data_IF_541275115401
#
_entry.id   IF_541275115401
#
_cell.length_a   1.000
_cell.length_b   1.000
_cell.length_c   1.000
_cell.angle_alpha   90.00
_cell.angle_beta   90.00
_cell.angle_gamma   90.00
#
_symmetry.space_group_name_H-M   'P 1'
#
loop_
_entity.id
_entity.type
_entity.pdbx_description
1 polymer ?
#
# COMPACT_ATOMS: atom_id res chain seq x y z
N UNK A 1 -2.25 4.46 13.71
CA UNK A 1 -3.22 3.75 13.36
C UNK A 1 -4.64 5.08 12.56
N UNK A 2 -5.46 4.44 11.92
CA UNK A 2 -7.03 5.23 12.33
C UNK A 2 -7.44 5.28 13.38
N UNK A 3 -8.20 6.06 13.69
CA UNK A 3 -9.30 6.17 14.67
C UNK A 3 -10.34 4.61 14.46
N UNK A 4 -10.77 3.73 15.41
CA UNK A 4 -11.55 2.60 15.27
C UNK A 4 -13.15 3.33 14.86
N UNK A 5 -13.11 4.18 15.02
CA UNK A 5 -14.32 5.47 14.78
C UNK A 5 -14.31 5.52 13.17
N UNK A 6 -13.43 5.48 12.09
CA UNK A 6 -13.05 5.98 11.32
C UNK A 6 -13.96 5.20 10.15
N UNK A 7 -14.52 5.93 9.17
CA UNK A 7 -15.46 5.08 8.29
C UNK A 7 -14.82 5.04 7.03
N UNK A 8 -15.28 3.65 6.67
CA UNK A 8 -14.27 2.91 5.56
C UNK A 8 -15.16 3.17 3.89
N UNK A 9 -14.39 3.34 3.00
CA UNK A 9 -15.27 3.50 1.69
C UNK A 9 -14.76 1.75 0.83
N UNK A 10 -15.62 1.22 0.28
CA UNK A 10 -14.84 0.23 -0.44
C UNK A 10 -14.48 0.87 -1.58
N UNK A 11 -13.21 0.01 -2.00
CA UNK A 11 -12.24 0.13 -3.24
C UNK A 11 -11.77 -0.81 -3.69
N UNK A 12 -11.97 -0.91 -5.19
CA UNK A 12 -11.45 -1.71 -5.93
C UNK A 12 -10.00 -1.82 -6.77
N UNK A 13 -9.54 -2.57 -6.94
CA UNK A 13 -7.99 -2.38 -7.86
C UNK A 13 -8.53 -2.33 -9.41
N UNK A 14 -8.06 -1.48 -10.46
CA UNK A 14 -8.46 -1.37 -11.64
C UNK A 14 -7.66 -2.78 -11.86
N UNK A 15 -7.67 -3.07 -12.96
CA UNK A 15 -6.52 -3.42 -14.02
C UNK A 15 -4.94 -3.61 -14.08
N UNK A 16 -4.73 -4.66 -13.38
CA UNK A 16 -3.33 -4.19 -12.96
C UNK A 16 -2.98 -4.27 -11.77
N UNK A 17 -3.72 -4.21 -10.96
CA UNK A 17 -3.79 -4.36 -9.54
C UNK A 17 -3.66 -3.34 -9.01
N UNK A 18 -3.96 -1.77 -9.86
CA UNK A 18 -3.56 -0.50 -9.60
C UNK A 18 -5.01 0.09 -8.53
N UNK A 19 -4.60 0.23 -7.23
CA UNK A 19 -5.74 1.01 -5.88
C UNK A 19 -5.56 2.58 -6.42
N UNK A 20 -6.54 3.32 -7.32
CA UNK A 20 -5.89 4.30 -7.70
C UNK A 20 -6.79 5.22 -7.06
N UNK A 21 -5.93 5.98 -5.86
CA UNK A 21 -6.81 6.69 -4.81
C UNK A 21 -7.05 8.10 -5.08
N UNK A 22 -6.83 8.75 -6.27
CA UNK A 22 -6.64 9.82 -7.07
C UNK A 22 -8.41 10.00 -7.62
N UNK A 23 -8.76 8.43 -8.07
CA UNK A 23 -10.37 8.46 -8.47
C UNK A 23 -11.41 8.75 -7.21
N UNK A 24 -10.68 8.40 -5.88
CA UNK A 24 -12.07 8.77 -4.78
C UNK A 24 -11.56 10.04 -4.38
N UNK A 25 -10.27 10.13 -3.71
CA UNK A 25 -10.22 11.85 -3.11
C UNK A 25 -9.34 12.44 -4.20
N UNK A 26 -9.48 12.89 -5.10
CA UNK A 26 -8.71 13.66 -6.37
C UNK A 26 -7.71 13.68 -5.82
N UNK A 27 -6.70 14.52 -6.60
CA UNK A 27 -5.13 15.51 -5.61
C UNK A 27 -5.53 16.20 -4.81
N UNK A 28 -4.16 16.64 -4.00
CA UNK A 28 -4.41 17.72 -2.85
C UNK A 28 -4.39 18.95 -3.82
N UNK A 29 -5.02 19.88 -3.51
CA UNK A 29 -5.14 21.30 -4.01
C UNK A 29 -4.02 21.97 -4.27
N UNK A 30 -3.08 21.39 -3.42
CA UNK A 30 -1.71 22.81 -3.61
C UNK A 30 -0.80 22.31 -2.71
N UNK A 31 0.70 22.86 -2.70
CA UNK A 31 1.91 22.21 -1.86
C UNK A 31 1.42 23.73 -1.03
N UNK A 32 1.93 22.99 0.26
CA UNK A 32 2.33 22.29 1.06
C UNK A 32 1.71 21.30 1.68
N UNK A 33 0.22 21.80 1.02
CA UNK A 33 -1.08 20.58 1.98
C UNK A 33 -0.19 19.25 1.25
N UNK A 34 0.20 18.16 2.74
CA UNK A 34 -0.22 16.88 2.56
C UNK A 34 -1.44 16.45 2.94
N UNK A 35 -1.38 14.96 2.38
CA UNK A 35 -2.69 14.53 2.13
C UNK A 35 -2.23 13.05 3.15
N UNK A 36 -2.88 11.95 4.20
CA UNK A 36 -2.45 10.84 3.98
C UNK A 36 -4.24 10.20 3.84
N UNK A 37 -3.91 9.24 2.96
CA UNK A 37 -4.80 8.27 3.17
C UNK A 37 -5.05 6.80 4.14
N UNK A 38 -5.74 5.90 4.45
CA UNK A 38 -5.52 4.66 4.48
C UNK A 38 -6.78 3.55 3.93
N UNK A 39 -5.54 2.86 3.70
CA UNK A 39 -6.30 1.73 3.13
C UNK A 39 -6.35 0.40 3.73
N UNK A 40 -7.44 -0.20 3.94
CA UNK A 40 -7.20 -1.82 4.50
C UNK A 40 -7.76 -2.86 3.70
N UNK A 41 -7.48 -4.29 4.00
CA UNK A 41 -7.91 -5.11 3.30
C UNK A 41 -7.38 -6.37 4.43
N UNK A 42 -8.12 -7.47 4.12
CA UNK A 42 -7.39 -8.70 5.35
C UNK A 42 -6.79 -9.66 4.05
N UNK A 43 -5.96 -10.94 4.69
CA UNK A 43 -5.52 -11.80 3.83
C UNK A 43 -5.86 -13.01 4.79
N UNK A 44 -6.26 -14.33 4.65
CA UNK A 44 -6.65 -15.43 5.45
C UNK A 44 -5.55 -16.12 5.13
N UNK A 45 -4.76 -16.57 6.08
CA UNK A 45 -3.62 -17.62 5.41
C UNK A 45 -4.24 -19.06 6.85
N UNK A 46 -3.93 -20.17 6.14
CA UNK A 46 -4.39 -21.12 6.25
C UNK A 46 -2.81 -21.92 7.42
N UNK A 47 -2.12 -20.97 7.86
CA UNK A 47 -0.83 -21.52 8.63
C UNK A 47 -0.08 -20.19 8.74
N UNK A 48 0.96 -20.17 9.66
CA UNK A 48 1.80 -18.98 10.19
C UNK A 48 2.96 -19.50 9.24
N UNK A 49 3.03 -18.50 8.04
CA UNK A 49 4.05 -17.96 7.17
C UNK A 49 4.31 -16.43 6.81
N UNK A 50 4.86 -16.33 6.08
CA UNK A 50 6.04 -15.41 5.51
C UNK A 50 5.90 -15.28 3.83
N UNK A 51 4.81 -14.46 3.21
CA UNK A 51 4.70 -13.82 1.50
C UNK A 51 6.00 -12.60 1.40
N UNK A 52 6.13 -13.02 -0.05
CA UNK A 52 7.20 -11.70 -0.30
C UNK A 52 6.44 -10.93 -1.14
N UNK A 53 6.45 -9.42 -1.12
CA UNK A 53 5.48 -9.18 -1.69
C UNK A 53 6.32 -7.57 -2.32
N UNK A 54 5.61 -7.75 -3.81
CA UNK A 54 6.11 -6.59 -4.55
C UNK A 54 5.33 -5.36 -3.96
N UNK A 55 5.59 -4.20 -4.00
CA UNK A 55 4.96 -3.76 -4.08
C UNK A 55 5.44 -1.97 -4.79
N UNK A 56 4.62 -0.94 -5.16
CA UNK A 56 4.66 0.47 -5.69
C UNK A 56 3.68 1.19 -5.32
N UNK A 57 3.79 2.13 -5.03
CA UNK A 57 3.61 3.63 -4.31
C UNK A 57 4.01 5.03 -4.80
N UNK A 58 3.11 5.52 -4.74
CA UNK A 58 3.47 7.33 -4.64
C UNK A 58 3.91 7.92 -3.57
N UNK A 59 5.23 8.50 -3.65
CA UNK A 59 5.92 9.53 -2.23
C UNK A 59 5.87 8.19 -1.26
N UNK A 60 5.35 8.48 -0.63
CA UNK A 60 5.70 8.24 0.84
C UNK A 60 4.35 6.56 1.61
N UNK A 61 4.68 5.51 1.93
CA UNK A 61 4.04 4.36 2.11
C UNK A 61 4.89 3.53 3.75
N UNK A 62 3.33 2.98 4.43
CA UNK A 62 3.87 2.58 5.80
C UNK A 62 2.80 1.43 5.74
N UNK A 63 3.07 0.22 5.80
CA UNK A 63 2.32 -0.90 5.59
C UNK A 63 2.04 -1.38 7.21
N UNK A 64 1.27 -2.08 8.04
CA UNK A 64 0.92 -2.80 8.80
C UNK A 64 0.39 -4.17 8.77
N UNK A 65 0.50 -4.84 9.74
CA UNK A 65 0.55 -6.09 9.44
C UNK A 65 -0.35 -6.58 10.83
N UNK A 66 -1.62 -6.88 10.88
CA UNK A 66 -1.96 -6.68 12.73
C UNK A 66 -1.62 -5.79 13.37
N UNK A 67 -1.63 -4.66 12.96
CA UNK A 67 -0.95 -3.49 13.96
C UNK A 67 0.46 -3.31 14.05
N UNK A 68 1.40 -4.05 13.42
CA UNK A 68 2.55 -3.97 13.47
C UNK A 68 3.04 -3.47 12.01
N UNK A 69 4.15 -2.04 12.28
CA UNK A 69 4.62 -1.99 11.04
C UNK A 69 5.48 -2.84 10.69
N UNK A 70 5.42 -3.21 9.33
CA UNK A 70 6.63 -4.09 8.94
C UNK A 70 7.39 -3.77 7.20
N UNK A 71 6.94 -2.48 7.17
CA UNK A 71 7.50 -1.49 6.04
C UNK A 71 7.26 -0.37 5.46
N UNK A 72 8.21 0.05 5.59
CA UNK A 72 8.44 1.84 5.05
C UNK A 72 9.16 2.28 4.08
N UNK A 73 8.75 3.43 2.99
CA UNK A 73 9.50 3.83 1.95
C UNK A 73 9.27 5.00 1.49
N UNK A 74 9.77 5.70 1.12
CA UNK A 74 9.30 6.48 -0.05
C UNK A 74 10.11 6.30 -1.19
N UNK A 75 8.91 7.12 -2.55
CA UNK A 75 9.47 7.01 -3.85
C UNK A 75 9.28 8.57 -4.09
N UNK A 76 10.04 9.62 -4.23
CA UNK A 76 10.33 10.68 -4.29
C UNK A 76 10.65 11.20 -5.74
N UNK A 77 10.54 11.99 -6.65
CA UNK A 77 10.92 12.38 -7.80
C UNK A 77 12.09 13.19 -7.25
N UNK A 78 11.77 13.95 -6.61
CA UNK A 78 13.22 15.04 -6.06
C UNK A 78 13.43 14.96 -4.82
N UNK A 79 14.49 14.65 -3.80
CA UNK A 79 16.15 14.79 -5.22
C UNK A 79 15.78 13.12 -5.82
N UNK A 80 16.58 13.16 -6.75
CA UNK A 80 16.98 12.10 -7.76
C UNK A 80 17.67 10.75 -6.62
N UNK A 81 18.43 10.92 -5.77
CA UNK A 81 18.21 9.42 -4.98
C UNK A 81 17.23 9.12 -4.51
N UNK A 82 16.24 9.74 -4.22
CA UNK A 82 14.80 8.99 -3.57
C UNK A 82 14.04 8.57 -4.25
N UNK A 83 14.20 8.73 -5.83
CA UNK A 83 13.42 7.74 -7.03
C UNK A 83 13.58 5.98 -6.62
N UNK A 84 12.52 5.80 -6.46
CA UNK A 84 12.33 4.32 -7.06
C UNK A 84 12.60 4.11 -8.50
N UNK A 85 13.18 2.62 -9.00
CA UNK A 85 12.83 2.17 -9.87
C UNK A 85 11.42 1.74 -10.51
N UNK A 86 11.13 2.36 -11.48
CA UNK A 86 11.30 3.08 -12.54
C UNK A 86 11.44 4.27 -12.69
N UNK A 87 12.23 5.12 -12.55
CA UNK A 87 12.40 6.83 -12.42
C UNK A 87 10.95 7.69 -11.49
N UNK A 88 11.04 6.88 -10.67
CA UNK A 88 10.21 7.45 -9.91
C UNK A 88 8.79 7.08 -9.88
N UNK A 89 7.97 6.28 -10.71
CA UNK A 89 7.13 5.85 -11.54
C UNK A 89 6.70 4.61 -10.48
N UNK A 90 5.20 4.95 -9.66
CA UNK A 90 4.35 3.72 -9.44
C UNK A 90 4.72 2.45 -10.51
N UNK A 91 5.21 1.47 -9.67
CA UNK A 91 5.55 -0.02 -9.91
C UNK A 91 5.59 -0.60 -9.66
N UNK A 92 5.65 -2.03 -9.89
CA UNK A 92 5.55 -2.83 -8.46
C UNK A 92 7.37 -3.47 -8.54
N UNK A 93 8.22 -2.77 -9.02
CA UNK A 93 9.42 -2.43 -9.38
C UNK A 93 10.36 -1.57 -8.10
N UNK A 94 9.27 -1.10 -7.32
CA UNK A 94 9.66 0.20 -6.38
C UNK A 94 10.61 -0.32 -5.31
N UNK A 95 9.46 -2.06 -5.11
CA UNK A 95 9.70 -2.47 -3.59
C UNK A 95 9.37 -3.45 -3.36
N UNK A 96 10.52 -3.95 -2.12
CA UNK A 96 9.84 -5.45 -2.17
C UNK A 96 9.60 -5.56 -0.18
N UNK A 97 9.20 -6.31 0.29
CA UNK A 97 9.14 -6.70 1.85
C UNK A 97 8.56 -8.09 2.41
N UNK A 98 8.99 -8.48 3.37
CA UNK A 98 8.50 -9.93 3.78
C UNK A 98 7.63 -9.63 4.48
N UNK A 99 5.88 -10.17 4.31
CA UNK A 99 4.65 -10.19 5.03
C UNK A 99 4.04 -11.33 6.08
N UNK A 100 4.78 -11.46 7.24
CA UNK A 100 4.50 -12.28 8.36
C UNK A 100 2.74 -12.30 8.35
N UNK A 101 2.48 -13.73 7.79
CA UNK A 101 0.88 -14.21 8.23
C UNK A 101 0.90 -14.81 9.53
N UNK A 102 0.13 -14.90 10.30
CA UNK A 102 -0.84 -15.51 11.45
C UNK A 102 -1.55 -16.92 10.46
N UNK A 103 -1.94 -17.70 10.75
CA UNK A 103 -2.90 -18.70 10.69
C UNK A 103 -4.59 -17.55 10.81
N UNK A 104 -5.03 -18.03 9.72
CA UNK A 104 -6.39 -17.33 10.37
C UNK A 104 -6.23 -16.31 9.59
N UNK A 105 -7.45 -15.21 9.61
CA UNK A 105 -7.12 -13.63 9.73
C UNK A 105 -6.45 -12.82 10.03
N UNK A 106 -5.82 -12.13 8.75
CA UNK A 106 -4.99 -11.32 8.87
C UNK A 106 -5.07 -9.96 8.04
N UNK A 107 -4.99 -8.76 8.98
CA UNK A 107 -5.47 -7.20 8.56
C UNK A 107 -4.28 -6.51 8.12
N UNK A 108 -4.51 -5.81 6.90
CA UNK A 108 -3.56 -5.27 6.36
C UNK A 108 -3.70 -3.88 6.01
N UNK A 109 -3.32 -3.08 6.82
CA UNK A 109 -3.11 -1.52 7.19
C UNK A 109 -1.97 -0.69 6.39
N UNK A 110 -2.56 -0.04 5.15
CA UNK A 110 -1.89 0.82 4.41
C UNK A 110 -1.70 2.27 4.81
N UNK A 111 -0.75 3.49 5.22
CA UNK A 111 -1.02 4.66 5.13
C UNK A 111 -0.22 4.83 3.61
N UNK A 112 -0.55 6.45 3.12
CA UNK A 112 -0.49 6.59 1.93
C UNK A 112 -0.09 7.82 1.79
N UNK A 113 1.08 8.93 2.04
CA UNK A 113 0.94 10.20 2.02
C UNK A 113 1.70 10.58 0.76
N UNK A 114 0.82 11.58 0.42
CA UNK A 114 0.88 12.43 -1.00
C UNK A 114 0.80 14.33 -0.34
N UNK A 115 1.72 14.75 -1.56
CA UNK A 115 1.09 16.37 -1.90
C UNK A 115 0.65 16.95 -3.04
N UNK A 116 0.40 16.96 -4.02
CA UNK A 116 -0.31 16.91 -4.81
C UNK A 116 -0.31 16.20 -6.31
N UNK A 117 0.19 15.31 -6.44
CA UNK A 117 0.79 14.66 -7.96
C UNK A 117 -0.70 13.27 -7.99
N UNK A 118 -0.78 12.61 -8.41
CA UNK A 118 -1.43 11.45 -8.45
C UNK A 118 -1.03 10.88 -7.36
N UNK A 119 -2.41 9.87 -6.36
CA UNK A 119 -1.36 8.94 -5.53
C UNK A 119 -2.39 7.17 -6.20
N UNK A 120 -1.30 6.33 -5.58
CA UNK A 120 -1.60 5.19 -5.92
C UNK A 120 -0.75 4.50 -5.06
N UNK A 121 -1.49 2.93 -5.31
CA UNK A 121 -0.67 1.72 -4.39
C UNK A 121 -1.16 0.25 -5.10
N UNK A 122 0.07 -0.67 -5.41
CA UNK A 122 0.25 -1.85 -5.52
C UNK A 122 0.84 -2.64 -5.13
N UNK A 123 0.24 -3.87 -5.07
CA UNK A 123 0.97 -5.01 -4.03
C UNK A 123 0.80 -6.15 -4.65
N UNK A 124 1.59 -7.10 -4.82
CA UNK A 124 1.58 -8.10 -4.96
C UNK A 124 2.25 -9.28 -4.20
N UNK A 125 1.59 -10.74 -4.09
CA UNK A 125 2.42 -11.77 -3.23
C UNK A 125 2.91 -12.36 -4.55
N UNK A 126 4.15 -13.03 -3.78
CA UNK A 126 5.09 -13.26 -5.02
C UNK A 126 4.26 -15.17 -5.21
N UNK A 127 3.79 -15.50 -4.69
CA UNK A 127 2.68 -16.60 -4.76
C UNK A 127 1.09 -16.57 -3.83
N UNK A 128 0.07 -17.25 -3.95
CA UNK A 128 -1.26 -17.27 -3.32
C UNK A 128 -1.21 -18.90 -2.47
N UNK A 129 -0.33 -19.69 -2.20
CA UNK A 129 -0.11 -20.43 -1.60
C UNK A 129 -0.67 -20.64 -0.44
N UNK A 130 -1.51 -21.54 0.10
CA UNK A 130 -2.31 -21.57 1.92
C UNK A 130 -2.88 -20.06 1.97
N UNK A 131 -2.89 -19.11 0.79
CA UNK A 131 -3.67 -17.53 1.35
C UNK A 131 -5.00 -17.33 -0.04
N UNK A 132 -6.16 -16.67 1.02
CA UNK A 132 -6.81 -15.77 -0.04
C UNK A 132 -7.02 -14.69 0.12
N UNK A 133 -6.91 -13.78 -0.58
CA UNK A 133 -7.16 -12.23 -0.55
C UNK A 133 -8.84 -12.37 -0.17
N UNK A 134 -8.54 -11.07 0.79
CA UNK A 134 -9.92 -10.35 0.42
C UNK A 134 -10.81 -9.90 -0.42
N UNK A 135 -11.68 -9.78 -0.96
CA UNK A 135 -12.66 -9.18 -2.29
C UNK A 135 -12.86 -7.78 -2.12
#
# INVERSE_FOLDING_TARGET
MPKASAEWRPLSAERGGLVNVTRVYGNPLAPPARSVTWLKTSIESTKSQSKKVAIGWTREIWVFVNGQRVYADKNLFQPPDARKPPEGRLSLQNGSFELPLNAGENEIDVALANNFYGWGLMLRLDDLDGVRLAR
#
